data_IF_962028745144
#
_entry.id   IF_962028745144
#
_cell.length_a   1.000
_cell.length_b   1.000
_cell.length_c   1.000
_cell.angle_alpha   90.00
_cell.angle_beta   90.00
_cell.angle_gamma   90.00
#
_symmetry.space_group_name_H-M   'P 1'
#
loop_
_entity.id
_entity.type
_entity.pdbx_description
1 polymer ?
#
# COMPACT_ATOMS: atom_id res chain seq x y z
N UNK A 1 -10.53 -1.81 -23.80
CA UNK A 1 -10.50 -0.49 -24.39
C UNK A 1 -10.08 0.62 -23.60
N UNK A 2 -8.98 1.24 -23.27
CA UNK A 2 -8.95 2.29 -21.94
C UNK A 2 -9.94 3.33 -22.48
N UNK A 3 -11.11 3.44 -20.92
CA UNK A 3 -12.10 4.40 -21.16
C UNK A 3 -11.63 5.37 -20.13
N UNK A 4 -10.17 5.97 -20.10
CA UNK A 4 -9.52 6.56 -19.40
C UNK A 4 -10.40 8.30 -20.61
N UNK A 5 -10.93 9.00 -19.65
CA UNK A 5 -11.35 10.79 -20.08
C UNK A 5 -10.00 10.70 -20.80
N UNK A 6 -10.10 11.64 -21.81
CA UNK A 6 -8.54 12.18 -22.19
C UNK A 6 -8.50 13.28 -21.23
N UNK A 7 -7.09 13.46 -20.99
CA UNK A 7 -6.50 14.53 -20.12
C UNK A 7 -6.79 14.31 -18.39
N UNK A 8 -7.04 13.18 -17.76
CA UNK A 8 -7.32 12.87 -16.70
C UNK A 8 -5.48 12.22 -16.30
N UNK A 9 -4.94 12.71 -15.40
CA UNK A 9 -3.64 11.99 -14.97
C UNK A 9 -3.65 10.55 -14.61
N UNK A 10 -3.38 9.62 -14.86
CA UNK A 10 -3.47 7.95 -14.38
C UNK A 10 -1.84 7.78 -14.15
N UNK A 11 -1.91 7.17 -13.37
CA UNK A 11 -0.85 6.40 -12.66
C UNK A 11 -0.84 5.33 -13.36
N UNK A 12 0.20 4.86 -14.46
CA UNK A 12 0.82 4.02 -14.29
C UNK A 12 1.83 3.74 -13.21
N UNK A 13 1.84 2.62 -12.15
CA UNK A 13 2.59 2.60 -11.25
C UNK A 13 2.48 0.78 -10.56
N UNK A 14 3.82 0.82 -9.67
CA UNK A 14 3.73 -0.62 -9.23
C UNK A 14 3.50 -0.26 -7.64
N UNK A 15 2.37 -0.41 -7.19
CA UNK A 15 2.46 -0.84 -5.02
C UNK A 15 2.55 -1.99 -4.55
N UNK A 16 3.59 -2.33 -3.77
CA UNK A 16 3.71 -3.28 -3.21
C UNK A 16 3.28 -3.22 -1.50
N UNK A 17 2.63 -4.18 -1.09
CA UNK A 17 2.43 -4.07 0.44
C UNK A 17 2.93 -5.54 0.73
N UNK A 18 3.10 -5.21 1.91
CA UNK A 18 4.05 -6.71 2.93
C UNK A 18 3.89 -6.65 4.14
N UNK A 19 3.17 -8.34 4.82
CA UNK A 19 3.14 -8.34 6.35
C UNK A 19 4.13 -8.63 6.94
N UNK A 20 4.66 -7.71 7.98
CA UNK A 20 6.47 -8.63 8.63
C UNK A 20 6.00 -8.07 10.05
N UNK A 21 6.88 -8.47 10.85
CA UNK A 21 7.39 -8.55 12.28
C UNK A 21 8.54 -7.43 12.41
N UNK A 22 8.17 -6.78 13.57
CA UNK A 22 9.33 -6.36 14.51
C UNK A 22 10.07 -7.44 15.91
N UNK A 23 11.31 -6.40 15.82
CA UNK A 23 12.11 -7.32 16.50
C UNK A 23 11.44 -7.63 18.23
N UNK A 24 10.65 -6.59 18.48
CA UNK A 24 9.71 -7.04 19.81
C UNK A 24 8.87 -7.67 19.75
N UNK A 25 8.58 -8.07 18.37
CA UNK A 25 7.32 -9.13 18.45
C UNK A 25 7.48 -10.61 19.11
N UNK A 26 6.64 -11.14 19.89
CA UNK A 26 6.45 -11.94 20.73
C UNK A 26 5.57 -12.92 21.03
N UNK A 27 4.56 -12.16 20.27
CA UNK A 27 3.08 -13.37 19.86
C UNK A 27 2.91 -14.46 18.67
N UNK A 28 3.10 -15.71 18.71
CA UNK A 28 2.73 -16.63 18.06
C UNK A 28 1.51 -16.68 17.47
N UNK A 29 0.51 -16.67 16.56
CA UNK A 29 -0.53 -16.57 16.54
C UNK A 29 -0.93 -18.11 16.19
N UNK A 30 -2.51 -17.92 16.48
CA UNK A 30 -2.95 -19.02 17.64
C UNK A 30 -2.88 -20.30 15.58
N UNK A 31 -2.87 -21.94 16.28
CA UNK A 31 -3.20 -22.42 15.62
C UNK A 31 -3.96 -22.46 14.42
N UNK A 32 -3.62 -22.21 13.33
CA UNK A 32 -4.81 -22.41 12.22
C UNK A 32 -5.30 -20.98 12.00
N UNK A 33 -4.57 -19.99 12.55
CA UNK A 33 -5.04 -18.63 12.05
C UNK A 33 -4.67 -18.44 10.67
N UNK A 34 -5.44 -17.88 9.71
CA UNK A 34 -5.21 -17.52 8.41
C UNK A 34 -4.72 -16.24 8.44
N UNK A 35 -4.48 -15.60 9.40
CA UNK A 35 -4.01 -13.90 9.34
C UNK A 35 -2.59 -14.17 9.21
N UNK A 36 -1.81 -13.42 8.36
CA UNK A 36 -0.86 -12.81 8.14
C UNK A 36 -0.11 -12.74 9.59
N UNK A 37 0.85 -13.32 9.87
CA UNK A 37 1.49 -13.18 11.79
C UNK A 37 2.15 -12.12 11.52
N UNK A 38 2.59 -11.10 12.45
CA UNK A 38 2.80 -9.61 11.91
C UNK A 38 2.29 -8.57 12.96
N UNK A 39 3.63 -7.87 13.53
CA UNK A 39 3.31 -6.70 13.80
C UNK A 39 3.73 -5.17 13.40
N UNK A 40 4.02 -5.46 12.16
CA UNK A 40 4.19 -4.41 11.07
C UNK A 40 3.92 -4.62 9.63
N UNK A 41 3.62 -3.61 9.05
CA UNK A 41 3.44 -3.32 7.33
C UNK A 41 4.27 -2.49 7.24
N UNK A 42 4.50 -2.99 5.35
CA UNK A 42 5.64 -2.32 4.66
C UNK A 42 4.67 -2.44 3.18
N UNK A 43 4.90 -0.81 3.08
CA UNK A 43 4.07 -0.65 1.85
C UNK A 43 5.26 0.29 1.13
N UNK A 44 5.41 -0.20 -0.11
CA UNK A 44 6.40 0.76 -1.00
C UNK A 44 5.76 0.90 -2.69
N UNK A 45 6.34 1.93 -3.72
CA UNK A 45 5.50 2.36 -4.71
C UNK A 45 6.75 3.15 -5.58
N UNK A 46 6.62 2.88 -6.99
CA UNK A 46 7.64 3.98 -7.66
C UNK A 46 7.42 4.96 -7.27
N UNK A 47 7.56 6.12 -8.39
CA UNK A 47 7.72 7.66 -8.18
C UNK A 47 7.33 8.02 -9.10
N UNK A 48 6.94 7.42 -10.29
CA UNK A 48 6.39 7.69 -11.80
C UNK A 48 5.06 8.34 -11.73
N UNK A 49 4.36 9.10 -12.17
CA UNK A 49 3.62 9.96 -13.06
C UNK A 49 3.15 9.79 -14.31
N UNK A 50 2.70 8.94 -15.25
CA UNK A 50 2.45 9.12 -16.48
C UNK A 50 1.10 10.05 -16.81
N UNK A 51 0.98 10.59 -18.13
CA UNK A 51 -0.06 11.15 -19.03
C UNK A 51 0.00 10.69 -20.42
N UNK A 52 -0.51 9.82 -20.61
CA UNK A 52 -0.17 8.87 -21.83
C UNK A 52 0.32 8.42 -22.11
N UNK A 53 1.73 8.85 -22.80
CA UNK A 53 2.59 8.33 -23.26
C UNK A 53 3.35 9.44 -22.76
N UNK A 54 3.54 10.31 -21.87
CA UNK A 54 4.52 11.12 -21.49
C UNK A 54 5.00 10.78 -19.77
N UNK A 55 6.13 10.98 -18.96
CA UNK A 55 6.17 11.22 -17.61
C UNK A 55 5.68 12.79 -17.44
N UNK A 56 4.35 12.66 -16.62
CA UNK A 56 4.33 14.11 -15.86
C UNK A 56 4.97 14.48 -14.81
N UNK A 57 5.35 13.51 -14.11
CA UNK A 57 5.81 13.83 -12.76
C UNK A 57 6.97 12.66 -12.73
N UNK A 58 8.23 12.99 -11.94
CA UNK A 58 8.89 11.66 -11.21
C UNK A 58 9.41 11.68 -10.06
N UNK A 59 8.26 12.90 -9.19
CA UNK A 59 8.03 12.79 -7.74
C UNK A 59 6.80 12.38 -6.93
N UNK A 60 6.10 11.54 -8.30
CA UNK A 60 4.77 11.45 -7.08
C UNK A 60 4.47 11.13 -5.81
N UNK A 61 4.32 11.04 -5.19
CA UNK A 61 3.53 10.67 -3.93
C UNK A 61 2.47 9.47 -3.79
N UNK A 62 2.58 8.42 -3.83
CA UNK A 62 1.91 7.15 -4.04
C UNK A 62 1.21 6.19 -2.98
N UNK A 63 2.02 6.01 -1.89
CA UNK A 63 2.05 6.21 -0.36
C UNK A 63 1.14 6.96 0.61
N UNK A 64 0.46 6.87 1.25
CA UNK A 64 -0.49 8.13 1.80
C UNK A 64 -0.37 7.51 3.08
N UNK A 65 0.18 8.21 4.63
CA UNK A 65 -0.15 8.04 5.72
C UNK A 65 -1.75 8.18 6.00
N UNK A 66 -2.08 7.57 6.90
CA UNK A 66 -3.50 7.91 7.50
C UNK A 66 -3.06 7.90 8.92
N UNK A 67 -3.15 9.07 9.26
CA UNK A 67 -2.55 8.78 10.72
C UNK A 67 -1.20 8.46 11.32
N UNK A 68 -0.93 7.64 12.44
CA UNK A 68 -0.10 6.95 12.97
C UNK A 68 -0.04 5.63 12.67
N UNK A 69 -0.69 5.02 12.20
CA UNK A 69 -1.16 3.77 12.58
C UNK A 69 -1.49 2.61 11.15
N UNK A 70 -2.42 3.48 10.08
CA UNK A 70 -2.44 3.13 8.70
C UNK A 70 -2.11 3.88 7.50
N UNK A 71 -1.53 2.95 6.36
CA UNK A 71 -1.99 3.83 4.82
C UNK A 71 -2.06 3.45 4.02
N UNK A 72 -2.36 4.12 3.37
CA UNK A 72 -3.25 3.69 2.11
C UNK A 72 -2.30 3.92 0.48
N UNK A 73 -1.60 2.75 -0.24
CA UNK A 73 -0.74 2.89 -1.36
C UNK A 73 -2.06 2.55 -2.46
N UNK A 74 -2.21 3.59 -3.72
CA UNK A 74 -2.86 3.69 -4.56
C UNK A 74 -2.48 3.82 -6.19
N UNK A 75 -3.11 3.29 -6.98
CA UNK A 75 -2.61 2.92 -8.63
C UNK A 75 -3.96 4.09 -8.99
N UNK A 76 -4.09 4.61 -10.70
CA UNK A 76 -4.90 5.12 -11.05
C UNK A 76 -5.11 6.45 -10.93
N UNK A 77 -6.83 6.82 -10.91
CA UNK A 77 -6.84 8.59 -10.78
C UNK A 77 -6.18 9.21 -9.75
N UNK A 78 -5.21 10.03 -9.83
CA UNK A 78 -4.71 10.97 -8.88
C UNK A 78 -5.91 11.52 -8.14
N UNK A 79 -6.88 12.42 -8.99
CA UNK A 79 -7.85 12.84 -8.21
C UNK A 79 -8.55 12.35 -7.50
N UNK A 80 -9.29 11.10 -7.57
CA UNK A 80 -10.26 9.94 -6.91
C UNK A 80 -8.91 9.06 -5.74
N UNK A 81 -7.64 9.35 -5.72
CA UNK A 81 -7.16 8.94 -4.79
C UNK A 81 -6.88 10.20 -3.65
N UNK A 82 -7.07 11.33 -4.05
CA UNK A 82 -6.89 12.20 -2.91
C UNK A 82 -8.10 12.38 -2.62
N UNK A 83 -9.47 12.03 -2.85
CA UNK A 83 -10.68 12.33 -2.75
C UNK A 83 -10.69 11.23 -1.63
N UNK A 84 -10.40 10.05 -2.23
CA UNK A 84 -10.22 8.30 -1.03
C UNK A 84 -9.96 9.00 -0.25
N UNK A 85 -8.07 9.26 0.06
CA UNK A 85 -7.64 9.70 0.92
C UNK A 85 -7.67 10.51 2.02
N UNK A 86 -8.93 12.19 1.54
CA UNK A 86 -9.41 13.42 2.33
C UNK A 86 -10.77 12.30 2.69
N UNK A 87 -11.30 11.69 2.16
CA UNK A 87 -12.73 10.81 3.26
C UNK A 87 -12.45 9.71 4.06
N UNK A 88 -11.22 8.69 3.86
CA UNK A 88 -10.92 8.22 5.13
C UNK A 88 -9.65 8.95 6.40
N UNK A 89 -9.29 10.18 6.14
CA UNK A 89 -8.61 10.73 6.76
C UNK A 89 -9.48 11.55 7.66
N UNK A 90 -10.75 11.55 7.30
CA UNK A 90 -12.08 12.75 7.81
C UNK A 90 -12.63 11.47 8.86
N UNK A 91 -13.23 10.65 8.06
CA UNK A 91 -13.90 9.71 8.92
C UNK A 91 -13.24 8.51 10.37
N UNK A 92 -12.33 8.44 9.80
CA UNK A 92 -10.85 8.11 10.80
C UNK A 92 -10.46 9.13 12.31
N UNK A 93 -10.45 10.33 11.72
CA UNK A 93 -10.37 11.53 12.76
C UNK A 93 -11.60 11.80 13.56
N UNK A 94 -12.86 11.44 12.72
CA UNK A 94 -14.38 11.69 13.21
C UNK A 94 -14.62 10.40 14.14
N UNK A 95 -14.07 9.34 13.75
CA UNK A 95 -14.69 8.21 14.99
C UNK A 95 -13.92 8.28 15.72
N UNK A 96 -12.68 8.73 16.01
CA UNK A 96 -11.56 9.06 17.09
C UNK A 96 -12.26 10.45 18.07
N UNK A 97 -12.91 11.48 17.35
CA UNK A 97 -13.91 11.99 18.40
C UNK A 97 -15.37 11.74 18.66
N UNK A 98 -15.75 10.71 18.53
CA UNK A 98 -16.87 10.32 18.80
C UNK A 98 -17.04 8.97 19.59
N UNK A 99 -15.78 8.66 19.57
CA UNK A 99 -15.24 6.96 20.06
C UNK A 99 -14.52 7.27 21.62
N UNK A 100 -13.27 8.11 21.19
CA UNK A 100 -12.34 8.29 22.76
C UNK A 100 -11.31 7.49 22.23
N UNK A 101 -11.34 6.54 20.82
CA UNK A 101 -10.57 5.33 20.47
C UNK A 101 -10.11 5.68 19.46
N UNK A 102 -8.93 4.73 18.21
CA UNK A 102 -8.68 4.95 17.25
C UNK A 102 -9.37 4.02 16.67
N UNK A 103 -9.92 4.22 15.19
CA UNK A 103 -10.69 3.15 14.46
C UNK A 103 -9.55 2.51 13.77
N UNK A 104 -9.97 0.95 14.12
CA UNK A 104 -9.43 -0.52 13.98
C UNK A 104 -8.84 -0.12 12.07
N UNK A 105 -8.05 -1.11 11.69
CA UNK A 105 -7.50 -0.90 10.22
C UNK A 105 -8.81 -1.91 9.62
N UNK A 106 -9.03 -2.78 10.24
CA UNK A 106 -10.74 -3.86 9.33
C UNK A 106 -11.88 -2.69 9.48
N UNK A 107 -12.00 -1.96 10.45
CA UNK A 107 -12.93 -0.96 10.60
C UNK A 107 -12.63 0.42 8.97
N UNK A 108 -11.28 0.52 9.11
CA UNK A 108 -11.32 1.62 8.29
C UNK A 108 -11.04 1.08 6.88
N UNK A 109 -10.64 -0.37 6.41
CA UNK A 109 -10.73 -0.60 5.50
C UNK A 109 -12.58 -1.29 4.74
N UNK A 110 -13.38 -1.31 5.75
CA UNK A 110 -14.85 -1.84 5.68
C UNK A 110 -15.66 -0.04 5.39
N UNK A 111 -14.78 0.63 6.00
CA UNK A 111 -15.27 2.36 5.27
C UNK A 111 -14.73 2.21 3.86
N UNK A 112 -13.52 2.30 3.83
CA UNK A 112 -12.81 2.39 2.54
C UNK A 112 -13.83 2.10 1.39
N UNK A 113 -14.27 0.50 1.19
CA UNK A 113 -15.06 -0.41 0.15
C UNK A 113 -16.33 0.27 -0.03
N UNK A 114 -16.96 0.86 1.46
CA UNK A 114 -18.30 1.02 1.43
C UNK A 114 -17.71 2.52 0.75
N UNK A 115 -17.03 3.16 0.65
CA UNK A 115 -16.63 4.57 0.06
C UNK A 115 -16.75 4.04 -1.59
N UNK A 116 -15.89 3.07 -2.11
CA UNK A 116 -15.77 2.61 -3.12
C UNK A 116 -16.89 2.21 -4.14
N UNK A 117 -18.00 1.94 -3.35
CA UNK A 117 -19.60 0.89 -3.81
C UNK A 117 -20.03 2.23 -4.10
N UNK A 118 -19.93 3.47 -3.03
CA UNK A 118 -21.11 4.37 -3.57
C UNK A 118 -20.42 5.33 -4.34
N UNK A 119 -19.26 5.74 -4.53
CA UNK A 119 -18.57 6.39 -5.39
C UNK A 119 -17.47 6.18 -6.46
N UNK A 120 -17.66 5.65 -7.89
CA UNK A 120 -16.37 5.01 -7.94
C UNK A 120 -14.80 6.11 -8.00
N UNK A 121 -13.89 5.91 -7.44
CA UNK A 121 -12.60 6.85 -7.22
C UNK A 121 -11.94 6.52 -8.30
N UNK A 122 -12.17 5.58 -9.40
CA UNK A 122 -10.91 5.11 -10.18
C UNK A 122 -9.82 4.69 -9.98
N UNK A 123 -9.25 4.05 -8.80
CA UNK A 123 -8.22 4.11 -8.49
C UNK A 123 -8.53 2.35 -7.60
N UNK A 124 -6.65 1.46 -7.89
CA UNK A 124 -7.10 0.18 -7.09
C UNK A 124 -5.95 0.73 -5.96
N UNK A 125 -6.33 -0.17 -4.71
CA UNK A 125 -5.01 0.10 -3.41
C UNK A 125 -5.39 -0.79 -2.87
N UNK A 126 -3.80 -1.03 -2.06
CA UNK A 126 -3.98 -1.46 -1.04
C UNK A 126 -4.01 -0.64 0.57
N UNK A 127 -4.25 -1.23 1.60
CA UNK A 127 -4.81 -0.33 2.23
C UNK A 127 -3.61 -1.51 3.97
N UNK A 128 -2.85 -0.67 4.34
CA UNK A 128 -1.80 -1.33 5.67
C UNK A 128 -1.96 -0.49 6.58
N UNK A 129 -2.63 -1.44 7.76
CA UNK A 129 -2.10 -0.75 9.22
C UNK A 129 -1.79 -1.77 10.39
N UNK A 130 -1.40 -0.82 11.50
CA UNK A 130 -1.23 -1.95 12.63
C UNK A 130 -1.78 -1.30 13.97
N UNK A 131 -2.47 -2.22 14.78
CA UNK A 131 -3.56 -2.25 15.58
C UNK A 131 -3.56 -3.25 16.56
N UNK A 132 -4.54 -3.04 17.33
CA UNK A 132 -4.22 -3.83 19.01
C UNK A 132 -4.63 -5.07 18.61
N UNK A 133 -4.84 -5.64 17.39
CA UNK A 133 -5.20 -7.05 16.61
C UNK A 133 -4.31 -7.21 15.95
N UNK A 134 -2.81 -6.74 15.96
CA UNK A 134 -1.55 -7.02 15.19
C UNK A 134 -1.42 -6.22 13.55
N UNK A 135 -0.64 -6.63 12.82
CA UNK A 135 -0.61 -5.77 11.65
C UNK A 135 -1.74 -6.87 10.31
N UNK A 136 -2.05 -5.56 9.59
CA UNK A 136 -3.31 -6.65 8.32
C UNK A 136 -3.04 -5.23 7.16
N UNK A 137 -2.93 -6.16 5.91
CA UNK A 137 -2.87 -5.97 4.93
C UNK A 137 -3.95 -5.97 3.91
N UNK A 138 -4.91 -5.33 3.29
CA UNK A 138 -5.80 -5.22 2.84
C UNK A 138 -6.03 -4.88 1.16
N UNK A 139 -6.33 -5.62 0.27
CA UNK A 139 -6.57 -5.29 -1.05
C UNK A 139 -8.22 -4.91 -1.32
N UNK A 140 -8.22 -4.18 -2.77
CA UNK A 140 -9.47 -3.34 -2.88
C UNK A 140 -10.15 -3.97 -4.45
N UNK A 141 -10.72 -4.53 -5.14
CA UNK A 141 -11.04 -4.28 -5.95
C UNK A 141 -11.78 -2.95 -6.47
N UNK A 142 -12.01 -2.72 -7.97
CA UNK A 142 -12.48 -1.88 -8.28
C UNK A 142 -14.36 -1.81 -7.89
N UNK A 143 -14.74 -2.92 -7.71
CA UNK A 143 -15.77 -3.22 -6.38
C UNK A 143 -16.39 -2.85 -5.42
N UNK A 144 -15.09 -2.48 -4.51
CA UNK A 144 -15.18 -2.66 -3.50
C UNK A 144 -15.13 -4.32 -2.25
N UNK A 145 -14.38 -4.81 -3.25
CA UNK A 145 -14.47 -6.41 -2.41
C UNK A 145 -12.92 -5.97 -2.15
N UNK A 146 -13.19 -6.57 -0.49
CA UNK A 146 -11.92 -6.43 0.50
C UNK A 146 -11.08 -8.16 0.84
N UNK A 147 -9.89 -8.00 0.27
CA UNK A 147 -9.30 -9.38 0.86
C UNK A 147 -8.45 -8.87 1.54
N UNK A 148 -8.16 -9.74 3.23
CA UNK A 148 -6.62 -9.75 3.74
C UNK A 148 -5.55 -10.73 3.24
N UNK A 149 -4.33 -10.06 3.08
CA UNK A 149 -3.06 -11.07 2.16
C UNK A 149 -2.36 -10.46 2.71
N UNK A 150 -1.44 -11.18 3.15
CA UNK A 150 0.06 -11.50 3.56
C UNK A 150 1.56 -10.62 2.70
N UNK A 151 1.21 -10.62 1.60
CA UNK A 151 1.67 -9.40 0.87
C UNK A 151 0.67 -9.43 -0.34
N UNK A 152 0.69 -8.27 -1.07
CA UNK A 152 0.21 -8.04 -2.68
C UNK A 152 0.57 -6.68 -3.32
N UNK A 153 0.60 -6.67 -4.51
CA UNK A 153 0.93 -6.20 -5.34
C UNK A 153 -0.06 -5.73 -6.30
N UNK A 154 -0.10 -4.52 -6.44
CA UNK A 154 -1.01 -3.66 -7.65
C UNK A 154 -0.47 -2.52 -8.48
N UNK A 155 -1.29 -2.17 -9.73
CA UNK A 155 -1.07 -1.39 -10.92
C UNK A 155 -0.23 -2.24 -12.03
N UNK A 156 -0.01 -1.45 -13.17
CA UNK A 156 0.44 -1.60 -14.35
C UNK A 156 1.70 -2.61 -13.93
N UNK A 157 2.56 -2.16 -12.91
CA UNK A 157 3.56 -3.12 -12.78
C UNK A 157 3.96 -4.35 -12.15
N UNK A 158 2.50 -5.04 -11.26
CA UNK A 158 2.17 -5.17 -10.72
C UNK A 158 2.22 -6.90 -10.76
N UNK A 159 1.70 -7.23 -11.87
CA UNK A 159 2.31 -8.89 -12.42
C UNK A 159 3.69 -8.92 -11.96
N UNK A 160 4.97 -7.95 -12.15
CA UNK A 160 6.25 -8.29 -12.09
C UNK A 160 6.78 -7.87 -10.80
N UNK A 161 6.01 -7.26 -10.02
CA UNK A 161 6.42 -7.30 -8.47
C UNK A 161 5.90 -8.93 -7.82
N UNK A 162 4.99 -9.58 -7.96
CA UNK A 162 4.44 -10.49 -7.65
C UNK A 162 5.30 -11.75 -7.59
N UNK A 163 5.91 -11.58 -9.16
CA UNK A 163 7.19 -12.71 -9.32
C UNK A 163 8.12 -12.36 -7.95
N UNK A 164 8.49 -11.18 -7.96
CA UNK A 164 9.67 -10.88 -7.01
C UNK A 164 9.38 -11.58 -5.41
N UNK A 165 7.80 -10.77 -5.50
CA UNK A 165 7.34 -11.41 -3.98
C UNK A 165 7.27 -12.80 -3.32
N UNK A 166 6.33 -13.40 -4.52
CA UNK A 166 6.24 -15.20 -4.48
C UNK A 166 7.91 -15.90 -4.26
N UNK A 167 9.09 -14.90 -4.80
CA UNK A 167 10.30 -15.73 -4.49
C UNK A 167 10.96 -15.68 -3.40
N UNK A 168 10.27 -14.61 -2.79
CA UNK A 168 11.64 -13.93 -1.26
C UNK A 168 10.34 -14.16 0.13
N UNK A 169 8.75 -14.07 -0.36
CA UNK A 169 8.22 -13.77 0.81
C UNK A 169 8.38 -15.03 2.04
N UNK A 170 8.46 -14.88 2.95
CA UNK A 170 8.56 -15.64 4.41
C UNK A 170 7.58 -15.36 5.39
N UNK A 171 6.52 -16.39 6.01
CA UNK A 171 5.81 -15.84 6.79
C UNK A 171 6.47 -15.42 8.09
N UNK A 172 6.17 -14.39 8.67
CA UNK A 172 6.87 -13.33 9.79
C UNK A 172 8.27 -13.01 9.88
N UNK A 173 8.84 -12.81 8.30
CA UNK A 173 10.36 -12.55 8.16
C UNK A 173 10.17 -11.09 8.66
N UNK A 174 11.62 -10.59 9.05
CA UNK A 174 11.75 -9.84 9.29
C UNK A 174 11.66 -8.10 8.83
N UNK A 175 10.91 -6.66 9.68
CA UNK A 175 10.81 -5.59 8.69
C UNK A 175 11.98 -5.33 7.70
N UNK A 176 13.52 -5.46 8.25
CA UNK A 176 14.27 -5.07 7.47
C UNK A 176 14.04 -6.33 5.87
N UNK A 177 14.28 -6.91 6.10
CA UNK A 177 13.97 -8.29 4.70
C UNK A 177 12.44 -7.87 3.98
N UNK A 178 11.71 -7.56 4.82
CA UNK A 178 10.42 -7.27 4.25
C UNK A 178 11.12 -5.49 3.46
N UNK A 179 11.00 -4.96 4.23
CA UNK A 179 12.07 -3.61 3.24
C UNK A 179 13.08 -3.74 2.10
N UNK A 180 13.56 -4.49 2.06
CA UNK A 180 14.36 -5.11 0.79
C UNK A 180 13.68 -5.78 -0.27
N UNK A 181 12.97 -7.20 0.12
CA UNK A 181 11.65 -7.49 -0.57
C UNK A 181 10.77 -6.65 -1.33
N UNK A 182 10.37 -5.66 -0.59
CA UNK A 182 9.57 -4.82 -1.30
C UNK A 182 10.32 -3.60 -1.80
N UNK A 183 11.41 -3.33 -2.07
CA UNK A 183 12.40 -2.44 -2.84
C UNK A 183 12.78 -3.27 -4.21
N UNK A 184 13.10 -5.16 -4.12
CA UNK A 184 13.49 -5.52 -5.05
C UNK A 184 12.26 -5.67 -6.35
N UNK A 185 11.21 -5.80 -5.24
CA UNK A 185 9.98 -6.00 -6.22
C UNK A 185 9.48 -4.74 -6.90
N UNK A 186 9.63 -3.79 -6.60
CA UNK A 186 9.64 -2.13 -7.16
C UNK A 186 10.39 -1.78 -8.32
N UNK A 187 11.74 -2.22 -8.21
CA UNK A 187 12.96 -2.68 -9.36
C UNK A 187 12.38 -3.37 -10.08
N UNK A 188 12.47 -4.42 -9.45
CA UNK A 188 11.85 -5.48 -10.65
C UNK A 188 11.10 -4.92 -12.05
N UNK A 189 9.73 -4.25 -11.27
CA UNK A 189 8.82 -4.02 -11.95
C UNK A 189 8.98 -2.41 -13.03
N UNK A 190 9.76 -2.09 -12.26
CA UNK A 190 11.07 -0.26 -12.93
C UNK A 190 11.39 -0.89 -14.08
N UNK A 191 11.98 -2.35 -14.24
CA UNK A 191 12.62 -2.74 -15.29
C UNK A 191 12.35 -2.93 -16.66
N UNK A 192 10.85 -3.59 -16.19
CA UNK A 192 9.99 -3.93 -17.13
C UNK A 192 8.98 -2.82 -17.54
N UNK A 193 7.65 -1.90 -16.58
CA UNK A 193 6.99 -1.57 -17.06
C UNK A 193 7.31 0.02 -17.34
N UNK A 194 6.77 0.29 -18.40
CA UNK A 194 7.70 1.75 -18.96
C UNK A 194 6.80 2.85 -18.29
N UNK A 195 5.08 2.38 -17.19
CA UNK A 195 4.67 3.51 -16.46
C UNK A 195 5.29 3.57 -14.61
N UNK A 196 6.17 2.87 -14.56
CA UNK A 196 6.35 2.32 -13.08
C UNK A 196 8.22 2.97 -13.11
N UNK A 197 8.87 3.63 -11.88
CA UNK A 197 10.32 4.05 -12.04
C UNK A 197 10.56 5.29 -11.62
N UNK A 198 11.46 6.22 -11.69
CA UNK A 198 11.71 7.27 -11.05
C UNK A 198 11.71 7.37 -9.63
N UNK A 199 12.84 5.73 -8.47
CA UNK A 199 12.54 5.98 -7.13
C UNK A 199 11.91 5.04 -6.38
N UNK A 200 11.93 4.86 -5.38
CA UNK A 200 11.34 4.39 -4.35
C UNK A 200 10.64 5.27 -3.33
N UNK A 201 9.20 4.94 -2.98
CA UNK A 201 8.74 5.46 -1.59
C UNK A 201 8.47 4.42 -0.65
N UNK A 202 8.95 4.43 0.59
CA UNK A 202 8.83 3.17 1.55
C UNK A 202 8.15 3.86 2.86
N UNK A 203 7.31 3.23 3.12
CA UNK A 203 6.34 3.62 4.38
C UNK A 203 6.59 2.07 4.95
N UNK A 204 6.86 2.78 6.59
CA UNK A 204 7.06 1.31 7.31
C UNK A 204 5.99 1.70 8.40
N UNK A 205 5.12 0.76 8.71
CA UNK A 205 3.97 0.85 10.19
C UNK A 205 4.37 0.01 10.80
N UNK A 206 4.84 0.71 12.30
CA UNK A 206 4.39 -0.44 13.16
C UNK A 206 3.82 0.20 14.85
N UNK A 207 3.87 -0.68 15.65
CA UNK A 207 3.78 0.06 17.02
C UNK A 207 3.86 1.89 17.09
N UNK A 208 4.94 1.52 17.16
CA UNK A 208 5.62 2.97 17.49
C UNK A 208 5.44 3.69 16.57
N UNK A 209 4.69 3.86 15.51
CA UNK A 209 4.44 4.82 13.97
C UNK A 209 4.76 4.12 12.99
N UNK A 210 4.45 5.17 12.26
CA UNK A 210 4.92 5.59 10.94
C UNK A 210 6.29 6.18 10.33
N UNK A 211 7.25 5.32 9.38
CA UNK A 211 8.39 6.02 8.81
C UNK A 211 8.02 5.91 7.23
N UNK A 212 8.05 7.05 6.98
CA UNK A 212 8.21 7.27 5.19
C UNK A 212 9.34 8.01 5.12
N UNK A 213 9.76 7.37 3.96
CA UNK A 213 11.34 7.19 3.23
C UNK A 213 10.89 7.24 1.74
N UNK A 214 11.88 8.30 1.03
CA UNK A 214 12.30 8.36 -0.43
C UNK A 214 13.26 8.05 -0.74
N UNK A 215 13.78 6.98 -1.39
CA UNK A 215 14.91 7.17 -2.25
C UNK A 215 15.03 7.45 -3.97
N UNK A 216 15.79 7.58 -3.94
CA UNK A 216 16.04 8.19 -6.05
C UNK A 216 16.55 6.53 -6.33
N UNK A 217 16.75 5.39 -5.82
CA UNK A 217 17.29 4.62 -6.49
C UNK A 217 16.92 3.23 -5.05
N UNK A 218 15.79 2.72 -5.82
CA UNK A 218 15.59 1.56 -4.88
C UNK A 218 16.40 0.53 -4.34
N UNK A 219 17.80 -0.15 -5.38
CA UNK A 219 19.21 -0.46 -5.03
C UNK A 219 19.61 -0.42 -3.71
N UNK A 220 19.14 1.02 -3.37
CA UNK A 220 19.56 1.84 -2.05
C UNK A 220 19.11 0.72 -0.81
N UNK A 221 17.77 0.05 -0.95
CA UNK A 221 17.52 -0.67 0.17
C UNK A 221 17.83 -2.08 -0.12
N UNK A 222 17.59 -2.19 -1.59
CA UNK A 222 17.52 -3.92 -1.95
C UNK A 222 18.74 -4.68 -1.57
N UNK A 223 19.68 -3.86 -0.93
CA UNK A 223 21.00 -4.83 -0.79
C UNK A 223 21.06 -5.32 0.69
#
# INVERSE_FOLDING_TARGET
MDDSTPGEASLGTTIVGIVARTDSFTSDPPAGSTRADGDAVVLASDRRASLGRMVSSKDAQKVHPLGETAALAFTGSVSGAQALVADLDTERRLYELRRGQRMSTTALAGYAAAAMRQQPYGVQHLLGGVDGDGARLFTFDAGGSILEQPFAADGSGGPFAYGTLEAGYEPGMAVADAERLAARAVAAASERDTASGNGLQLVTLTPDGVDDRVYDDPAAVAS
#
